data_IF_847708922823
#
_entry.id   IF_847708922823
#
_cell.length_a   1.000
_cell.length_b   1.000
_cell.length_c   1.000
_cell.angle_alpha   90.00
_cell.angle_beta   90.00
_cell.angle_gamma   90.00
#
_symmetry.space_group_name_H-M   'P 1'
#
loop_
_entity.id
_entity.type
_entity.pdbx_description
1 polymer ?
#
# COMPACT_ATOMS: atom_id res chain seq x y z
N UNK A 1 39.76 35.76 31.40
CA UNK A 1 39.58 36.03 29.89
C UNK A 1 38.80 35.39 29.07
N UNK A 2 37.46 36.17 29.07
CA UNK A 2 36.04 35.90 28.60
C UNK A 2 36.37 35.67 27.18
N UNK A 3 36.14 34.54 26.55
CA UNK A 3 36.00 34.50 24.91
C UNK A 3 34.88 35.20 24.73
N UNK A 4 34.68 36.19 23.51
CA UNK A 4 33.78 36.66 22.50
C UNK A 4 32.74 35.37 22.32
N UNK A 5 31.43 35.70 22.53
CA UNK A 5 30.32 34.73 22.09
C UNK A 5 30.30 35.47 20.87
N UNK A 6 29.57 34.13 19.70
CA UNK A 6 29.41 34.07 18.28
C UNK A 6 28.58 35.20 18.22
N UNK A 7 28.17 35.89 17.39
CA UNK A 7 26.78 36.48 16.86
C UNK A 7 25.49 35.48 16.31
N UNK A 8 24.24 35.72 16.80
CA UNK A 8 23.06 34.98 16.63
C UNK A 8 23.30 34.88 15.15
N UNK A 9 23.24 33.36 14.88
CA UNK A 9 23.38 32.73 13.63
C UNK A 9 21.91 33.06 12.61
N UNK A 10 21.36 33.75 12.14
CA UNK A 10 20.69 33.83 11.29
C UNK A 10 20.07 32.49 10.42
N UNK A 11 18.45 32.03 10.82
CA UNK A 11 18.00 31.00 10.33
C UNK A 11 18.05 31.10 8.43
N UNK A 12 19.63 30.67 7.47
CA UNK A 12 19.23 30.69 6.16
C UNK A 12 18.98 29.10 6.02
N UNK A 13 18.37 29.15 4.84
CA UNK A 13 17.99 27.57 4.47
C UNK A 13 18.76 26.79 3.84
N UNK A 14 20.11 27.78 3.67
CA UNK A 14 21.42 26.92 2.91
C UNK A 14 22.48 27.57 4.04
N UNK A 15 23.37 26.81 4.78
CA UNK A 15 24.54 27.61 5.37
C UNK A 15 25.51 26.39 4.83
N UNK A 16 26.61 26.75 4.20
CA UNK A 16 27.96 26.41 3.70
C UNK A 16 28.33 25.71 4.54
N UNK A 17 28.54 26.54 5.54
CA UNK A 17 29.96 26.01 7.00
C UNK A 17 28.77 25.17 7.66
N UNK A 18 27.53 24.84 7.75
CA UNK A 18 26.93 23.52 8.35
C UNK A 18 25.61 23.01 7.62
N UNK A 19 26.54 22.04 6.63
CA UNK A 19 25.79 21.08 5.76
C UNK A 19 24.60 20.14 6.58
N UNK A 20 23.56 20.08 5.63
CA UNK A 20 22.38 19.12 6.22
C UNK A 20 22.93 17.71 6.69
N UNK A 21 22.57 17.71 7.58
CA UNK A 21 23.02 15.76 8.18
C UNK A 21 22.50 14.89 6.67
N UNK A 22 23.28 14.06 6.46
CA UNK A 22 22.88 12.88 5.31
C UNK A 22 21.54 12.56 5.69
N UNK A 23 20.50 11.94 5.43
CA UNK A 23 19.60 11.08 5.75
C UNK A 23 20.16 9.88 6.50
N UNK A 24 20.32 9.36 7.66
CA UNK A 24 20.60 7.87 7.79
C UNK A 24 19.89 7.01 6.78
N UNK A 25 20.88 5.80 6.74
CA UNK A 25 20.33 4.41 6.39
C UNK A 25 19.34 3.66 6.70
N UNK A 26 18.48 4.14 7.73
CA UNK A 26 17.55 4.24 8.44
C UNK A 26 16.20 4.56 8.18
N UNK A 27 16.66 6.18 7.61
CA UNK A 27 14.81 6.71 6.85
C UNK A 27 15.50 6.16 5.52
N UNK A 28 16.34 6.23 4.64
CA UNK A 28 15.91 5.72 3.23
C UNK A 28 15.34 4.26 3.43
N UNK A 29 15.73 3.67 4.26
CA UNK A 29 14.93 2.04 4.36
C UNK A 29 14.05 2.36 4.54
N UNK A 30 13.04 3.03 5.36
CA UNK A 30 11.92 3.33 5.64
C UNK A 30 10.53 3.91 4.45
N UNK A 31 11.47 4.89 3.93
CA UNK A 31 10.86 5.52 2.51
C UNK A 31 10.65 4.19 1.49
N UNK A 32 11.72 3.70 1.40
CA UNK A 32 11.82 2.67 0.14
C UNK A 32 10.73 1.58 0.75
N UNK A 33 10.85 1.19 2.17
CA UNK A 33 9.80 0.38 2.55
C UNK A 33 8.09 0.65 2.36
N UNK A 34 8.42 1.61 2.30
CA UNK A 34 6.65 2.43 2.35
C UNK A 34 6.25 2.64 0.63
N UNK A 35 7.21 2.67 0.05
CA UNK A 35 7.35 2.87 -1.30
C UNK A 35 7.02 1.51 -2.35
N UNK A 36 7.72 0.55 -2.08
CA UNK A 36 7.49 -0.88 -2.44
C UNK A 36 5.92 -1.30 -1.98
N UNK A 37 5.53 -0.99 -0.66
CA UNK A 37 4.30 -1.36 -0.08
C UNK A 37 3.62 -0.99 -0.86
N UNK A 38 3.32 0.35 -1.17
CA UNK A 38 2.30 1.52 -1.96
C UNK A 38 1.81 0.70 -3.07
N UNK A 39 3.57 0.47 -4.11
CA UNK A 39 3.92 0.05 -5.30
C UNK A 39 2.60 -1.41 -5.67
N UNK A 40 3.30 -2.11 -4.13
CA UNK A 40 2.84 -3.75 -4.33
C UNK A 40 1.45 -3.73 -4.38
N UNK A 41 0.90 -3.07 -3.41
CA UNK A 41 -0.43 -3.11 -2.86
C UNK A 41 -1.65 -2.79 -3.39
N UNK A 42 -1.40 -1.38 -4.18
CA UNK A 42 -1.90 -0.98 -5.51
C UNK A 42 -2.00 -1.67 -6.73
N UNK A 43 -0.93 -2.21 -7.42
CA UNK A 43 -0.81 -3.04 -8.67
C UNK A 43 -1.50 -4.16 -7.92
N UNK A 44 -1.03 -4.95 -6.95
CA UNK A 44 -2.44 -6.31 -6.84
C UNK A 44 -4.00 -6.01 -6.21
N UNK A 45 -4.39 -4.73 -6.10
CA UNK A 45 -5.80 -4.17 -6.07
C UNK A 45 -6.27 -4.22 -7.52
N UNK A 46 -5.19 -3.25 -8.07
CA UNK A 46 -5.98 -3.08 -9.28
C UNK A 46 -6.37 -4.38 -10.21
N UNK A 47 -5.46 -5.63 -10.33
CA UNK A 47 -5.64 -6.63 -10.38
C UNK A 47 -6.65 -7.07 -10.26
N UNK A 48 -7.24 -7.29 -8.87
CA UNK A 48 -8.26 -7.75 -7.78
C UNK A 48 -9.78 -6.73 -8.52
N UNK A 49 -9.42 -5.51 -8.80
CA UNK A 49 -10.53 -4.70 -9.03
C UNK A 49 -11.06 -4.85 -10.53
N UNK A 50 -9.50 -5.26 -11.53
CA UNK A 50 -9.94 -5.79 -12.92
C UNK A 50 -10.67 -6.65 -13.12
N UNK A 51 -10.76 -7.90 -12.25
CA UNK A 51 -11.15 -9.14 -12.07
C UNK A 51 -12.73 -9.35 -11.95
N UNK A 52 -12.50 -8.49 -10.55
CA UNK A 52 -14.38 -7.93 -10.18
C UNK A 52 -15.03 -7.17 -10.88
N UNK A 53 -14.39 -6.24 -11.98
CA UNK A 53 -15.23 -5.87 -13.12
C UNK A 53 -15.65 -6.53 -14.21
N UNK A 54 -14.22 -7.37 -14.36
CA UNK A 54 -14.51 -8.51 -15.67
C UNK A 54 -16.06 -9.36 -15.33
N UNK A 55 -15.86 -9.74 -14.43
CA UNK A 55 -17.80 -10.17 -14.08
C UNK A 55 -18.78 -9.56 -14.32
N UNK A 56 -18.68 -8.52 -14.65
CA UNK A 56 -20.13 -7.58 -14.98
C UNK A 56 -20.52 -7.56 -17.06
N UNK A 57 -18.90 -8.67 -17.42
CA UNK A 57 -18.95 -9.17 -18.70
C UNK A 57 -19.13 -10.11 -18.97
N UNK A 58 -19.64 -11.31 -18.20
CA UNK A 58 -19.87 -12.82 -18.54
C UNK A 58 -21.63 -12.73 -18.18
N UNK A 59 -22.23 -13.31 -19.23
CA UNK A 59 -23.50 -13.92 -18.96
C UNK A 59 -24.38 -14.01 -18.16
N UNK A 60 -25.37 -14.21 -17.86
CA UNK A 60 -25.96 -14.75 -16.96
C UNK A 60 -26.48 -16.00 -17.34
N UNK A 61 -26.22 -16.72 -18.32
CA UNK A 61 -25.88 -17.57 -18.57
C UNK A 61 -25.42 -18.81 -17.98
N UNK A 62 -24.44 -18.21 -17.16
CA UNK A 62 -22.80 -18.63 -16.96
C UNK A 62 -22.25 -18.00 -15.35
N UNK A 63 -23.68 -18.68 -14.47
CA UNK A 63 -23.19 -18.06 -13.09
C UNK A 63 -22.16 -18.61 -12.36
N UNK A 64 -21.30 -19.63 -12.41
CA UNK A 64 -20.18 -20.70 -11.93
C UNK A 64 -19.08 -19.84 -12.59
N UNK A 65 -19.24 -19.25 -13.45
CA UNK A 65 -17.66 -18.15 -13.98
C UNK A 65 -17.51 -17.00 -13.43
N UNK A 66 -18.92 -16.46 -12.96
CA UNK A 66 -19.23 -14.99 -12.44
C UNK A 66 -18.89 -15.19 -10.89
N UNK A 67 -19.36 -16.19 -10.11
CA UNK A 67 -19.17 -16.74 -8.80
C UNK A 67 -17.40 -17.25 -8.29
N UNK A 68 -16.85 -18.00 -9.55
CA UNK A 68 -15.82 -18.09 -9.82
C UNK A 68 -14.53 -17.14 -9.61
N UNK A 69 -15.15 -15.98 -10.59
CA UNK A 69 -14.00 -14.95 -10.64
C UNK A 69 -13.93 -13.79 -9.57
N UNK A 70 -15.22 -13.86 -9.02
CA UNK A 70 -15.21 -12.73 -7.86
C UNK A 70 -14.86 -13.78 -6.73
N UNK A 71 -14.48 -14.96 -6.29
CA UNK A 71 -13.94 -15.53 -5.78
C UNK A 71 -12.16 -15.20 -5.93
N UNK A 72 -11.36 -15.28 -6.86
CA UNK A 72 -10.42 -15.48 -6.95
C UNK A 72 -9.96 -13.94 -6.91
N UNK A 73 -10.62 -12.56 -7.27
CA UNK A 73 -10.96 -11.34 -7.17
C UNK A 73 -10.75 -10.67 -5.79
N UNK A 74 -11.41 -11.65 -4.55
CA UNK A 74 -11.10 -11.72 -3.06
C UNK A 74 -10.12 -12.37 -2.34
N UNK A 75 -9.66 -13.75 -3.44
CA UNK A 75 -8.25 -13.79 -3.10
C UNK A 75 -6.98 -13.12 -3.06
N UNK A 76 -6.94 -11.97 -4.09
CA UNK A 76 -5.88 -11.69 -4.78
C UNK A 76 -6.34 -9.79 -3.96
N UNK A 77 -7.07 -9.53 -3.45
CA UNK A 77 -7.33 -8.21 -2.50
C UNK A 77 -6.54 -8.79 -1.47
N UNK A 78 -6.97 -10.20 -0.98
CA UNK A 78 -6.27 -10.71 0.32
C UNK A 78 -4.95 -10.30 0.46
N UNK A 79 -4.44 -11.05 -0.92
CA UNK A 79 -3.15 -10.70 -1.24
C UNK A 79 -2.08 -9.76 -1.07
N UNK A 80 -3.09 -8.81 -1.61
CA UNK A 80 -2.39 -7.45 -1.70
C UNK A 80 -1.92 -7.17 -0.36
N UNK A 81 -3.01 -7.15 1.22
CA UNK A 81 -3.18 -6.61 2.21
C UNK A 81 -2.13 -7.44 2.93
N UNK A 82 -1.65 -8.50 2.48
CA UNK A 82 -1.01 -9.83 3.33
C UNK A 82 0.41 -9.37 2.53
N UNK A 83 0.39 -8.44 1.60
CA UNK A 83 1.79 -8.74 1.28
C UNK A 83 2.69 -7.17 1.76
N UNK A 84 1.65 -6.41 2.06
CA UNK A 84 1.62 -4.75 2.66
C UNK A 84 2.30 -5.01 4.17
N UNK A 85 1.88 -6.19 4.65
CA UNK A 85 2.46 -6.46 5.94
C UNK A 85 3.19 -7.41 5.54
N UNK A 86 3.94 -7.80 5.24
CA UNK A 86 5.05 -9.39 5.14
C UNK A 86 5.96 -8.25 4.63
N UNK A 87 5.62 -7.11 4.17
CA UNK A 87 6.99 -5.56 3.88
C UNK A 87 7.30 -5.03 4.83
N UNK A 88 5.95 -4.81 5.77
CA UNK A 88 6.58 -4.27 6.61
C UNK A 88 6.83 -5.04 8.08
N UNK A 89 7.03 -6.34 8.11
CA UNK A 89 7.70 -7.17 8.90
C UNK A 89 6.64 -7.65 10.00
N UNK A 90 5.78 -6.98 9.98
CA UNK A 90 3.98 -7.51 11.36
C UNK A 90 3.69 -8.48 10.49
N UNK A 91 2.77 -9.04 11.47
CA UNK A 91 2.45 -10.43 11.18
C UNK A 91 0.91 -10.03 10.02
N UNK A 92 0.45 -11.20 9.37
CA UNK A 92 -0.24 -11.02 8.68
C UNK A 92 -1.65 -11.08 8.56
N UNK A 93 -1.49 -11.66 10.18
CA UNK A 93 -2.86 -12.18 10.55
C UNK A 93 -3.83 -11.24 11.41
N UNK A 94 -3.86 -10.15 11.13
CA UNK A 94 -4.83 -8.60 11.82
C UNK A 94 -6.14 -8.87 11.45
N UNK A 95 -6.77 -8.11 11.63
CA UNK A 95 -7.96 -8.36 11.41
C UNK A 95 -8.03 -7.19 9.83
N UNK A 96 -7.08 -6.22 9.84
CA UNK A 96 -7.46 -5.26 8.70
C UNK A 96 -7.22 -6.23 7.29
N UNK A 97 -6.56 -7.62 7.30
CA UNK A 97 -6.75 -8.78 6.38
C UNK A 97 -7.78 -8.46 5.70
N UNK A 98 -9.26 -8.59 6.32
CA UNK A 98 -10.26 -8.78 5.99
C UNK A 98 -10.86 -7.54 5.13
N UNK A 99 -9.97 -6.08 4.89
CA UNK A 99 -10.10 -5.06 4.14
C UNK A 99 -9.48 -5.82 2.86
N UNK A 100 -9.09 -6.47 2.68
CA UNK A 100 -8.76 -7.15 1.68
C UNK A 100 -9.92 -7.89 0.55
N UNK A 101 -10.59 -8.38 1.50
CA UNK A 101 -12.00 -9.02 1.29
C UNK A 101 -12.94 -8.25 0.08
N UNK A 102 -12.84 -6.86 0.56
CA UNK A 102 -13.75 -5.80 -0.02
C UNK A 102 -14.34 -5.76 -1.37
N UNK A 103 -12.85 -6.00 -2.58
CA UNK A 103 -13.45 -6.33 -3.72
C UNK A 103 -14.52 -7.24 -4.49
N UNK A 104 -13.68 -8.06 -3.67
CA UNK A 104 -14.87 -9.92 -3.74
C UNK A 104 -15.82 -9.94 -2.97
N UNK A 105 -15.94 -9.25 -2.20
CA UNK A 105 -17.52 -8.85 -1.39
C UNK A 105 -18.43 -7.65 -1.96
N UNK A 106 -17.74 -6.96 -2.68
CA UNK A 106 -18.38 -5.52 -3.95
C UNK A 106 -18.92 -6.45 -5.04
N UNK A 107 -17.75 -7.37 -5.57
CA UNK A 107 -18.38 -7.98 -6.69
C UNK A 107 -19.45 -8.85 -6.56
N UNK A 108 -19.38 -10.04 -5.66
CA UNK A 108 -20.32 -10.76 -4.91
C UNK A 108 -22.20 -9.89 -4.39
N UNK A 109 -21.94 -9.36 -4.39
CA UNK A 109 -23.14 -8.63 -3.86
C UNK A 109 -24.23 -7.69 -5.67
N UNK A 110 -22.89 -7.34 -6.17
CA UNK A 110 -23.11 -6.97 -7.29
C UNK A 110 -23.93 -7.91 -8.34
N UNK A 111 -22.88 -9.10 -8.40
CA UNK A 111 -23.48 -10.09 -9.23
C UNK A 111 -24.75 -10.66 -8.70
N UNK A 112 -25.44 -10.55 -7.13
CA UNK A 112 -26.05 -10.99 -6.87
C UNK A 112 -27.42 -10.37 -6.50
N UNK A 113 -27.08 -9.24 -6.78
CA UNK A 113 -28.18 -8.10 -6.71
C UNK A 113 -28.94 -7.72 -8.32
#
# INVERSE_FOLDING_TARGET
>A
MTLPQPPPRRRHLIDPANPPQRPTSRETTRVQQWVVSVLVVTTILHLSAGLMISTLFIGDDQPAARIGLNIIAAVFGVLAVAAGFAIHRRSPLTPWVLLGTLPGVVGLVIALA
#
